data_IF_500918871769
#
_entry.id   IF_500918871769
#
_cell.length_a   1.000
_cell.length_b   1.000
_cell.length_c   1.000
_cell.angle_alpha   90.00
_cell.angle_beta   90.00
_cell.angle_gamma   90.00
#
_symmetry.space_group_name_H-M   'P 1'
#
loop_
_entity.id
_entity.type
_entity.pdbx_description
1 polymer ?
#
# COMPACT_ATOMS: atom_id res chain seq x y z
N UNK A 1 -10.90 -6.14 -3.82
CA UNK A 1 -11.03 -6.80 -2.29
C UNK A 1 -11.86 -6.29 -1.29
N UNK A 2 -12.19 -4.76 -1.07
CA UNK A 2 -13.26 -3.90 -0.74
C UNK A 2 -14.42 -4.33 -1.00
N UNK A 3 -14.50 -3.64 -2.65
CA UNK A 3 -16.08 -4.63 -3.31
C UNK A 3 -16.86 -5.48 -2.92
N UNK A 4 -15.71 -6.72 -2.69
CA UNK A 4 -16.25 -8.28 -2.69
C UNK A 4 -16.68 -8.20 -1.21
N UNK A 5 -16.47 -7.44 -0.11
CA UNK A 5 -17.14 -7.53 1.18
C UNK A 5 -17.96 -6.45 1.21
N UNK A 6 -18.73 -5.97 0.13
CA UNK A 6 -19.52 -4.82 0.03
C UNK A 6 -19.44 -3.55 1.03
N UNK A 7 -18.06 -2.83 1.34
CA UNK A 7 -17.42 -2.09 2.10
C UNK A 7 -17.58 -0.68 1.00
N UNK A 8 -17.49 -0.73 -0.52
CA UNK A 8 -17.34 -0.07 -1.49
C UNK A 8 -18.24 -0.32 -2.56
N UNK A 9 -18.61 0.53 -3.30
CA UNK A 9 -19.55 0.30 -5.00
C UNK A 9 -18.66 0.61 -5.89
N UNK A 10 -17.57 0.58 -5.76
CA UNK A 10 -16.69 0.08 -7.15
C UNK A 10 -15.71 -0.65 -6.62
N UNK A 11 -15.36 -1.99 -7.49
CA UNK A 11 -14.05 -2.46 -7.10
C UNK A 11 -12.63 -1.97 -7.75
N UNK A 12 -12.80 -0.73 -8.61
CA UNK A 12 -11.33 0.03 -8.77
C UNK A 12 -11.11 0.83 -7.75
N UNK A 13 -9.79 0.99 -7.90
CA UNK A 13 -9.07 2.10 -6.95
C UNK A 13 -9.21 3.15 -6.97
N UNK A 14 -9.44 3.60 -5.74
CA UNK A 14 -9.84 5.35 -5.34
C UNK A 14 -9.23 6.37 -6.02
N UNK A 15 -7.78 6.19 -6.04
CA UNK A 15 -6.45 6.28 -6.36
C UNK A 15 -6.30 6.99 -7.50
N UNK A 16 -6.32 5.66 -8.61
CA UNK A 16 -5.64 5.63 -9.65
C UNK A 16 -6.65 5.17 -10.78
N UNK A 17 -7.76 4.94 -10.38
CA UNK A 17 -9.05 4.63 -11.17
C UNK A 17 -9.26 4.08 -12.31
N UNK A 18 -7.81 3.08 -12.45
CA UNK A 18 -7.46 1.92 -13.49
C UNK A 18 -7.80 0.15 -13.61
N UNK A 19 -7.40 -0.05 -11.97
CA UNK A 19 -7.25 -1.60 -11.64
C UNK A 19 -7.70 -1.48 -10.32
N UNK A 20 -8.66 -2.65 -10.40
CA UNK A 20 -9.40 -3.11 -9.08
C UNK A 20 -8.23 -2.63 -7.59
N UNK A 21 -9.19 -2.14 -6.68
CA UNK A 21 -7.84 -2.02 -5.57
C UNK A 21 -8.10 -3.54 -4.61
N UNK A 22 -7.04 -3.64 -4.66
CA UNK A 22 -5.92 -4.96 -3.53
C UNK A 22 -5.05 -4.48 -3.12
N UNK A 23 -4.56 -4.99 -1.55
CA UNK A 23 -3.79 -5.06 -0.94
C UNK A 23 -2.18 -5.18 -1.90
N UNK A 24 -2.34 -5.75 -2.87
CA UNK A 24 -1.24 -6.07 -4.21
C UNK A 24 -1.10 -4.71 -4.45
N UNK A 25 -2.03 -4.06 -4.97
CA UNK A 25 -2.06 -3.07 -5.85
C UNK A 25 -1.56 -1.97 -5.46
N UNK A 26 -2.37 -2.01 -4.21
CA UNK A 26 -2.04 -0.79 -3.18
C UNK A 26 -0.28 -0.85 -3.13
N UNK A 27 0.20 -1.46 -2.13
CA UNK A 27 1.56 -1.80 -2.18
C UNK A 27 3.03 -2.07 -3.40
N UNK A 28 2.06 -2.67 -4.22
CA UNK A 28 3.21 -3.01 -5.37
C UNK A 28 3.08 -2.09 -6.52
N UNK A 29 1.89 -1.79 -6.81
CA UNK A 29 1.45 -1.41 -8.54
C UNK A 29 1.26 -0.06 -8.89
N UNK A 30 0.11 0.07 -8.26
CA UNK A 30 -1.00 1.81 -8.08
C UNK A 30 -0.15 2.90 -8.14
N UNK A 31 -0.22 3.43 -9.72
CA UNK A 31 0.72 4.17 -10.17
C UNK A 31 0.81 6.21 -9.67
N UNK A 32 -0.61 6.06 -8.53
CA UNK A 32 -0.72 7.19 -7.79
C UNK A 32 -0.05 7.23 -6.68
N UNK A 33 0.51 6.09 -6.32
CA UNK A 33 1.93 6.18 -4.76
C UNK A 33 3.19 5.95 -5.18
N UNK A 34 3.48 5.90 -6.72
CA UNK A 34 4.89 5.73 -7.31
C UNK A 34 5.47 6.41 -6.35
N UNK A 35 5.78 7.78 -5.76
CA UNK A 35 6.67 8.07 -5.48
C UNK A 35 6.70 7.87 -4.11
N UNK A 36 5.75 7.55 -2.92
CA UNK A 36 5.76 6.60 -1.58
C UNK A 36 6.59 5.61 -1.52
N UNK A 37 6.31 4.94 -2.77
CA UNK A 37 7.17 3.74 -3.27
C UNK A 37 8.47 3.51 -3.24
N UNK A 38 8.79 4.72 -4.13
CA UNK A 38 9.93 4.77 -4.16
C UNK A 38 10.67 5.21 -2.85
N UNK A 39 10.33 5.99 -2.17
CA UNK A 39 10.47 5.56 -0.54
C UNK A 39 10.83 4.11 0.28
N UNK A 40 9.68 3.67 0.44
CA UNK A 40 9.36 2.15 0.60
C UNK A 40 10.93 1.14 0.09
N UNK A 41 10.94 1.16 -1.28
CA UNK A 41 11.97 0.32 -2.00
C UNK A 41 13.52 0.79 -1.63
N UNK A 42 13.44 2.38 -0.91
CA UNK A 42 14.45 2.59 -0.54
C UNK A 42 15.24 2.04 0.58
N UNK A 43 14.16 2.16 1.12
CA UNK A 43 14.12 1.34 2.75
C UNK A 43 14.55 0.09 2.90
N UNK A 44 13.43 -1.14 1.88
CA UNK A 44 13.13 -2.27 2.00
C UNK A 44 14.18 -3.03 0.95
N UNK A 45 14.80 -2.19 0.02
CA UNK A 45 15.81 -2.77 -0.65
C UNK A 45 14.51 -3.48 -1.96
N UNK A 46 15.24 -3.94 -3.39
CA UNK A 46 14.29 -4.14 -3.96
C UNK A 46 13.76 -5.88 -3.73
N UNK A 47 14.80 -6.67 -3.40
CA UNK A 47 14.29 -8.08 -2.72
C UNK A 47 13.70 -8.38 -2.25
N UNK A 48 12.92 -7.44 -1.36
CA UNK A 48 11.58 -7.10 -0.03
C UNK A 48 10.80 -6.70 -0.91
N UNK A 49 10.26 -6.14 -2.28
CA UNK A 49 9.31 -5.38 -2.64
C UNK A 49 8.64 -6.39 -3.61
N UNK A 50 7.64 -7.44 -2.53
CA UNK A 50 6.45 -8.50 -2.93
C UNK A 50 5.67 -8.16 -1.36
N UNK A 51 4.97 -9.07 -1.77
CA UNK A 51 4.26 -9.49 -0.45
C UNK A 51 4.24 -9.98 0.64
N UNK A 52 5.13 -11.22 0.64
CA UNK A 52 5.86 -11.38 1.64
C UNK A 52 6.77 -11.30 1.86
N UNK A 53 7.78 -10.27 1.89
CA UNK A 53 8.56 -9.63 2.02
C UNK A 53 8.51 -7.97 2.67
N UNK A 54 7.27 -7.49 2.80
CA UNK A 54 6.66 -6.61 2.85
C UNK A 54 5.94 -6.75 4.11
N UNK A 55 4.65 -7.89 4.22
CA UNK A 55 4.09 -8.36 5.28
C UNK A 55 4.91 -8.77 6.39
N UNK A 56 5.46 -10.15 5.89
CA UNK A 56 6.32 -11.25 6.87
C UNK A 56 7.58 -10.64 7.60
N UNK A 57 8.42 -9.95 6.94
CA UNK A 57 9.32 -9.80 7.66
C UNK A 57 9.49 -8.38 8.28
N UNK A 58 9.61 -8.61 9.50
CA UNK A 58 9.91 -7.37 10.60
C UNK A 58 10.62 -5.99 10.10
N UNK A 59 11.99 -6.11 9.85
CA UNK A 59 12.90 -5.60 8.86
C UNK A 59 12.43 -4.64 7.88
N UNK A 60 11.10 -5.02 7.55
CA UNK A 60 10.54 -3.69 6.18
C UNK A 60 9.20 -3.25 7.40
N UNK A 61 8.88 -3.37 8.09
CA UNK A 61 7.48 -2.84 9.09
C UNK A 61 7.81 -0.82 8.61
N UNK A 62 8.98 -0.77 9.33
CA UNK A 62 9.38 0.60 9.58
C UNK A 62 8.87 1.59 8.34
N UNK A 63 9.79 1.03 7.32
CA UNK A 63 9.61 1.74 6.19
C UNK A 63 7.74 1.39 5.03
N UNK A 64 7.54 0.04 5.28
CA UNK A 64 6.05 0.08 5.29
C UNK A 64 4.93 1.26 5.79
N UNK A 65 4.97 1.06 6.98
CA UNK A 65 4.34 2.01 8.27
C UNK A 65 4.41 3.38 7.38
N UNK A 66 5.50 4.06 7.07
CA UNK A 66 5.89 4.99 6.34
C UNK A 66 5.49 5.44 5.06
N UNK A 67 4.95 4.25 4.47
CA UNK A 67 4.24 4.42 3.21
C UNK A 67 3.11 4.32 3.49
N UNK A 68 2.24 3.63 4.42
CA UNK A 68 1.19 3.56 4.68
C UNK A 68 0.68 5.18 5.59
N UNK A 69 1.45 6.17 6.20
CA UNK A 69 1.34 7.11 6.42
C UNK A 69 1.23 7.85 5.47
N UNK A 70 2.37 8.01 4.28
CA UNK A 70 2.42 8.54 3.28
C UNK A 70 1.44 8.67 2.51
N UNK A 71 0.89 7.49 2.21
CA UNK A 71 -0.46 7.62 1.40
C UNK A 71 -1.81 7.63 2.10
N UNK A 72 -1.74 8.21 3.26
CA UNK A 72 -2.89 8.58 4.65
C UNK A 72 -3.85 7.37 4.69
N UNK A 73 -3.77 5.96 3.83
CA UNK A 73 -4.56 5.53 3.65
C UNK A 73 -5.08 4.58 5.07
N UNK A 74 -4.33 4.67 6.23
CA UNK A 74 -5.21 4.53 7.62
C UNK A 74 -5.42 5.81 8.33
N UNK A 75 -5.38 6.61 8.18
CA UNK A 75 -5.36 7.84 8.59
C UNK A 75 -6.27 8.27 9.31
N UNK A 76 -7.59 8.19 9.10
CA UNK A 76 -9.11 8.34 9.78
C UNK A 76 -8.96 7.06 10.35
N UNK A 77 -8.52 6.09 10.62
CA UNK A 77 -8.80 4.88 11.83
C UNK A 77 -7.38 4.83 13.32
N UNK A 78 -6.04 5.53 12.70
CA UNK A 78 -5.32 5.29 13.66
C UNK A 78 -4.19 6.49 13.71
N UNK A 79 -4.88 7.97 13.08
CA UNK A 79 -3.97 8.73 12.66
C UNK A 79 -2.40 8.42 12.33
N UNK A 80 -1.42 9.44 13.07
CA UNK A 80 0.08 8.84 12.00
C UNK A 80 0.53 7.74 12.88
N UNK A 81 0.73 6.65 11.95
CA UNK A 81 1.47 5.23 12.54
C UNK A 81 3.17 5.31 12.76
#
# INVERSE_FOLDING_TARGET
HLHRIGKVDSPLCPCCKREEETAEHFLLHCPAHRGARSRLRAGVGKRMMNMQGLLDNRDSFEALFSFINDTRRLHHIFGVL
#
